data_IF_026148747224
#
_entry.id   IF_026148747224
#
_cell.length_a   1.000
_cell.length_b   1.000
_cell.length_c   1.000
_cell.angle_alpha   90.00
_cell.angle_beta   90.00
_cell.angle_gamma   90.00
#
_symmetry.space_group_name_H-M   'P 1'
#
loop_
_entity.id
_entity.type
_entity.pdbx_description
1 polymer ?
#
# COMPACT_ATOMS: atom_id res chain seq x y z
N UNK A 1 -6.83 -16.28 -13.39
CA UNK A 1 -5.44 -15.52 -12.38
C UNK A 1 -5.48 -14.27 -12.70
N UNK A 2 -5.85 -13.52 -11.83
CA UNK A 2 -5.18 -11.94 -11.42
C UNK A 2 -3.88 -12.23 -12.13
N UNK A 3 -3.46 -11.73 -13.64
CA UNK A 3 -2.00 -11.63 -13.62
C UNK A 3 -1.45 -9.95 -13.31
N UNK A 4 -1.44 -9.74 -12.14
CA UNK A 4 -1.02 -8.44 -11.94
C UNK A 4 0.31 -8.08 -12.51
N UNK A 5 -0.16 -7.35 -13.87
CA UNK A 5 1.50 -6.55 -14.63
C UNK A 5 1.44 -5.81 -14.01
N UNK A 6 1.76 -5.38 -12.20
CA UNK A 6 2.22 -4.62 -11.54
C UNK A 6 3.75 -5.50 -11.46
N UNK A 7 4.78 -5.00 -11.90
CA UNK A 7 5.85 -5.57 -12.48
C UNK A 7 6.79 -5.83 -11.41
N UNK A 8 7.49 -6.40 -11.21
CA UNK A 8 8.25 -6.62 -9.75
C UNK A 8 8.70 -5.19 -8.94
N UNK A 9 9.06 -4.43 -9.55
CA UNK A 9 9.17 -3.16 -9.03
C UNK A 9 7.97 -2.53 -8.20
N UNK A 10 6.99 -2.77 -8.74
CA UNK A 10 5.16 -2.44 -8.25
C UNK A 10 4.93 -3.08 -6.62
N UNK A 11 5.37 -4.49 -6.82
CA UNK A 11 5.18 -5.39 -5.74
C UNK A 11 5.97 -4.75 -4.13
N UNK A 12 6.79 -4.61 -5.11
CA UNK A 12 8.58 -4.05 -4.03
C UNK A 12 8.02 -2.66 -3.17
N UNK A 13 7.51 -2.03 -3.95
CA UNK A 13 6.83 -0.52 -3.67
C UNK A 13 5.42 -0.68 -2.50
N UNK A 14 4.61 -1.66 -3.54
CA UNK A 14 3.51 -2.27 -2.13
C UNK A 14 4.18 -2.66 -0.56
N UNK A 15 5.23 -3.62 -1.18
CA UNK A 15 5.47 -4.09 -0.03
C UNK A 15 6.18 -3.02 0.96
N UNK A 16 6.87 -2.06 0.62
CA UNK A 16 7.86 -1.24 1.20
C UNK A 16 6.77 0.08 1.77
N UNK A 17 5.43 0.37 1.03
CA UNK A 17 4.55 0.79 1.90
C UNK A 17 3.82 0.20 2.85
N UNK A 18 3.66 -1.09 2.88
CA UNK A 18 2.76 -1.67 3.85
C UNK A 18 3.40 -1.92 5.09
N UNK A 19 4.72 -1.55 5.01
CA UNK A 19 5.67 -2.26 5.87
C UNK A 19 6.18 -0.97 6.60
N UNK A 20 6.10 0.62 6.21
CA UNK A 20 5.91 1.87 6.72
C UNK A 20 4.68 1.94 6.99
N UNK A 21 3.43 1.64 6.99
CA UNK A 21 2.29 2.13 7.07
C UNK A 21 1.83 1.13 8.29
N UNK A 22 1.89 -0.17 8.23
CA UNK A 22 1.97 -0.86 9.38
C UNK A 22 2.41 -0.46 10.69
N UNK A 23 4.15 0.08 10.62
CA UNK A 23 4.91 0.31 11.48
C UNK A 23 4.35 2.00 11.91
N UNK A 24 3.57 2.56 11.24
CA UNK A 24 3.24 3.62 11.91
C UNK A 24 1.81 3.67 13.01
N UNK A 25 0.91 2.64 12.14
CA UNK A 25 0.07 1.76 13.05
C UNK A 25 0.49 1.67 14.54
N UNK A 26 1.63 0.48 14.59
CA UNK A 26 2.35 0.33 15.69
C UNK A 26 2.81 1.68 16.47
N UNK A 27 3.55 2.49 16.04
CA UNK A 27 3.60 3.51 16.67
C UNK A 27 2.81 4.91 17.45
N UNK A 28 1.60 4.45 16.55
CA UNK A 28 0.36 5.33 16.64
C UNK A 28 -0.02 4.93 18.58
N UNK A 29 -0.32 2.96 18.26
CA UNK A 29 -0.72 2.47 19.44
C UNK A 29 -0.05 2.37 20.50
N UNK A 30 1.58 2.39 20.51
CA UNK A 30 2.49 2.52 21.70
C UNK A 30 2.49 4.13 22.50
N UNK A 31 2.27 5.23 21.58
CA UNK A 31 2.29 6.91 21.90
C UNK A 31 0.68 7.04 21.97
N UNK A 32 -0.75 6.58 22.01
CA UNK A 32 -1.76 6.55 22.25
C UNK A 32 -2.03 5.95 23.55
N UNK A 33 -1.97 4.61 23.34
CA UNK A 33 -2.25 3.88 24.58
C UNK A 33 -4.18 3.11 23.57
N UNK A 34 -4.00 3.56 22.52
CA UNK A 34 -5.24 3.19 21.94
C UNK A 34 -5.43 1.91 20.90
N UNK A 35 -5.96 0.57 20.97
CA UNK A 35 -5.46 -0.14 20.03
C UNK A 35 -5.97 0.27 18.48
N UNK A 36 -5.24 -0.03 17.43
CA UNK A 36 -5.81 0.68 16.48
C UNK A 36 -7.18 -0.02 15.71
N UNK A 37 -8.08 0.45 15.76
CA UNK A 37 -9.51 -0.16 15.49
C UNK A 37 -9.48 -0.70 14.50
N UNK A 38 -10.44 -1.28 13.78
CA UNK A 38 -10.67 -1.54 12.18
C UNK A 38 -10.61 -0.81 11.23
N UNK A 39 -10.89 0.70 11.52
CA UNK A 39 -10.61 1.79 11.01
C UNK A 39 -9.24 2.09 10.20
N UNK A 40 -8.24 1.84 11.20
CA UNK A 40 -6.76 2.49 10.27
C UNK A 40 -6.49 1.20 9.49
N UNK A 41 -7.13 0.36 9.77
CA UNK A 41 -6.56 -1.36 8.53
C UNK A 41 -7.19 -1.18 7.51
N UNK A 42 -9.09 -0.53 7.79
CA UNK A 42 -9.56 0.10 6.39
C UNK A 42 -8.68 1.15 5.69
N UNK A 43 -8.66 1.64 6.70
CA UNK A 43 -7.36 3.06 6.11
C UNK A 43 -6.41 2.61 5.42
N UNK A 44 -5.45 1.41 5.85
CA UNK A 44 -4.48 1.07 5.05
C UNK A 44 -4.84 0.54 3.71
N UNK A 45 -5.98 -0.75 3.48
CA UNK A 45 -6.44 -1.31 2.35
C UNK A 45 -6.69 -0.57 1.41
N UNK A 46 -6.88 0.96 1.89
CA UNK A 46 -7.48 1.82 0.73
C UNK A 46 -6.53 2.86 -0.02
N UNK A 47 -5.39 2.82 1.23
CA UNK A 47 -4.03 3.00 0.21
C UNK A 47 -3.59 2.51 -0.13
N UNK A 48 -3.46 1.45 -0.09
CA UNK A 48 -2.84 0.33 -0.73
C UNK A 48 -3.46 -0.12 -2.28
N UNK A 49 -4.86 -0.10 -2.17
CA UNK A 49 -5.74 -0.16 -3.25
C UNK A 49 -5.72 0.71 -4.40
N UNK A 50 -5.44 2.35 -3.70
CA UNK A 50 -5.48 3.40 -4.80
C UNK A 50 -4.20 3.52 -5.51
N UNK A 51 -2.59 3.06 -4.19
CA UNK A 51 -1.68 2.78 -4.90
C UNK A 51 -1.43 1.91 -5.78
N UNK A 52 -1.81 0.83 -5.87
CA UNK A 52 -1.52 -0.80 -6.68
C UNK A 52 -2.52 0.18 -7.75
N UNK A 53 -3.42 0.84 -8.09
CA UNK A 53 -4.71 1.29 -9.06
C UNK A 53 -2.69 2.58 -9.73
N UNK A 54 -2.51 3.36 -9.44
CA UNK A 54 -1.52 3.81 -9.61
C UNK A 54 -0.75 3.62 -10.70
N UNK A 55 0.09 2.33 -9.79
CA UNK A 55 1.21 1.80 -10.55
C UNK A 55 0.66 0.91 -11.39
N UNK A 56 -0.57 0.29 -11.46
CA UNK A 56 -1.53 0.17 -12.73
C UNK A 56 -1.46 0.71 -13.77
N UNK A 57 -2.03 2.10 -13.53
CA UNK A 57 -2.47 2.83 -14.79
C UNK A 57 -0.91 3.31 -15.37
N UNK A 58 0.17 3.68 -14.61
CA UNK A 58 2.10 3.87 -14.69
C UNK A 58 2.59 3.16 -15.49
N UNK A 59 1.81 1.39 -15.42
CA UNK A 59 2.27 1.00 -16.20
C UNK A 59 1.61 0.72 -17.71
N UNK A 60 0.39 1.01 -17.72
CA UNK A 60 -0.16 0.56 -18.74
C UNK A 60 0.06 2.28 -19.48
N UNK A 61 0.41 3.45 -19.26
CA UNK A 61 0.78 4.48 -20.20
C UNK A 61 2.23 4.43 -19.64
N UNK A 62 2.86 3.48 -19.88
CA UNK A 62 4.38 3.82 -19.94
C UNK A 62 4.67 3.94 -21.50
N UNK A 63 5.69 5.61 -21.20
CA UNK A 63 6.36 5.79 -22.63
C UNK A 63 7.00 5.00 -23.24
N UNK A 64 6.73 5.39 -24.37
CA UNK A 64 7.70 3.95 -25.77
C UNK A 64 9.23 4.65 -25.05
N UNK A 65 10.42 3.86 -24.62
CA UNK A 65 11.58 3.98 -24.70
C UNK A 65 12.44 3.96 -26.11
#
# INVERSE_FOLDING_TARGET
MVDLHIGRHGVILLAILFVILGFEDVLVWLNSGDLPAIEFFVGLILVLAVIAGAIYEAEQYRPPR
#
